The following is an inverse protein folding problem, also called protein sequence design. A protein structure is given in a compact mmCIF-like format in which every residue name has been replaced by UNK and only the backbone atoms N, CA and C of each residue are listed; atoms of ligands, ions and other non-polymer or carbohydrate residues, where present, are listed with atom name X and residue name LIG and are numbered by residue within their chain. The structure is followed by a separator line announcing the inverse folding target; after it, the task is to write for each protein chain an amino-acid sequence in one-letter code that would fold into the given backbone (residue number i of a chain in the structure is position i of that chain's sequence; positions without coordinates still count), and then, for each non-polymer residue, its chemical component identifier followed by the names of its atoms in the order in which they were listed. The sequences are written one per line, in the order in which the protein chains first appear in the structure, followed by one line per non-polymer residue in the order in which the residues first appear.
data_IF_567358535975
#
_entry.id   IF_567358535975
#
_cell.length_a   1.000
_cell.length_b   1.000
_cell.length_c   1.000
_cell.angle_alpha   90.00
_cell.angle_beta   90.00
_cell.angle_gamma   90.00
#
_symmetry.space_group_name_H-M   'P 1'
#
loop_
_entity.id
_entity.type
_entity.pdbx_description
1 polymer ?
#
# COMPACT_ATOMS: atom_id res chain seq x y z
N UNK A 1 -7.64 7.02 20.13
CA UNK A 1 -6.55 6.88 18.84
C UNK A 1 -5.08 7.78 19.86
N UNK A 2 -5.05 9.33 19.52
CA UNK A 2 -3.92 10.14 19.89
C UNK A 2 -4.26 9.86 22.01
N UNK A 3 -4.86 10.01 22.23
CA UNK A 3 -5.79 9.59 23.76
C UNK A 3 -5.59 8.35 24.31
N UNK A 4 -5.52 7.00 23.44
CA UNK A 4 -5.11 5.49 23.56
C UNK A 4 -4.03 5.38 23.69
N UNK A 5 -3.43 6.21 22.93
CA UNK A 5 -0.99 5.47 22.74
C UNK A 5 -0.89 6.43 23.61
N UNK A 6 -0.91 7.95 24.40
CA UNK A 6 -1.14 8.44 25.51
C UNK A 6 -1.01 7.60 26.61
N UNK A 7 -2.36 6.70 26.54
CA UNK A 7 -2.55 5.87 28.17
C UNK A 7 -1.76 4.71 28.02
N UNK A 8 -1.47 4.03 27.18
CA UNK A 8 -0.40 3.00 26.52
C UNK A 8 0.71 3.53 27.32
N UNK A 9 1.16 4.56 26.38
CA UNK A 9 2.74 5.57 27.42
C UNK A 9 2.54 5.67 28.85
N UNK A 10 1.28 6.24 29.28
CA UNK A 10 1.44 6.70 30.84
C UNK A 10 0.94 4.96 31.49
N UNK A 11 0.58 3.74 31.14
CA UNK A 11 0.89 2.42 31.88
C UNK A 11 2.09 2.06 31.61
N UNK A 12 3.46 2.38 30.83
CA UNK A 12 4.65 2.13 30.69
C UNK A 12 4.81 0.79 29.75
N UNK A 13 3.92 1.00 29.08
CA UNK A 13 4.30 0.03 27.50
C UNK A 13 5.11 1.22 26.70
N UNK A 14 6.42 0.50 26.52
CA UNK A 14 7.51 0.79 25.31
C UNK A 14 6.98 0.39 23.96
N UNK A 15 6.48 1.55 23.59
CA UNK A 15 6.31 1.10 21.93
C UNK A 15 7.30 1.38 20.74
N UNK A 16 7.56 0.58 20.27
CA UNK A 16 8.79 0.72 19.42
C UNK A 16 8.23 0.63 17.87
N UNK A 17 7.06 0.42 17.56
CA UNK A 17 7.03 0.94 16.45
C UNK A 17 5.26 0.88 16.26
N UNK A 18 5.06 1.07 15.59
CA UNK A 18 2.99 1.52 14.78
C UNK A 18 3.20 0.65 13.70
N UNK A 19 2.32 -0.39 13.14
CA UNK A 19 1.98 -0.42 12.04
C UNK A 19 0.20 0.04 11.83
N UNK A 20 -0.33 0.57 10.53
CA UNK A 20 -1.19 1.17 10.23
C UNK A 20 -1.33 1.01 8.79
N UNK A 21 -3.04 1.74 8.27
CA UNK A 21 -3.45 1.74 7.24
C UNK A 21 -2.89 2.57 6.62
N UNK A 22 -2.47 3.67 7.40
CA UNK A 22 -1.82 5.08 6.59
C UNK A 22 -2.70 6.03 6.65
N UNK A 23 -4.38 6.11 7.35
CA UNK A 23 -4.80 7.16 7.19
C UNK A 23 -4.55 8.40 7.83
N UNK A 24 -4.23 9.32 7.21
CA UNK A 24 -3.80 11.31 7.53
C UNK A 24 -4.24 11.13 8.95
N UNK A 25 -5.36 11.06 9.41
CA UNK A 25 -6.00 11.64 11.04
C UNK A 25 -4.98 11.05 11.85
N UNK A 26 -4.97 9.59 11.61
CA UNK A 26 -4.11 8.73 12.15
C UNK A 26 -2.38 8.64 12.56
N UNK A 27 -2.36 8.72 11.31
CA UNK A 27 -0.38 9.37 11.40
C UNK A 27 -0.62 10.98 12.26
N UNK A 28 -1.49 11.74 12.28
CA UNK A 28 -1.34 12.95 13.03
C UNK A 28 -1.48 12.57 14.40
N UNK A 29 -2.25 11.84 14.52
CA UNK A 29 -2.45 11.57 15.70
C UNK A 29 -1.23 10.65 16.64
N UNK A 30 -0.69 9.34 15.94
CA UNK A 30 0.29 8.97 16.08
C UNK A 30 1.55 10.06 16.59
N UNK A 31 1.93 10.68 15.31
CA UNK A 31 2.84 11.95 15.41
C UNK A 31 3.01 12.93 16.53
N UNK A 32 1.77 13.29 17.18
CA UNK A 32 1.36 14.13 18.28
C UNK A 32 2.26 13.20 19.45
N UNK A 33 1.45 12.10 20.16
CA UNK A 33 1.47 10.96 20.89
C UNK A 33 2.99 10.56 20.92
N UNK A 34 3.87 9.84 19.90
CA UNK A 34 4.74 8.93 19.98
C UNK A 34 5.13 9.66 18.59
N UNK A 35 6.58 10.84 19.09
CA UNK A 35 6.86 11.66 17.89
C UNK A 35 8.28 10.86 17.12
N UNK A 36 8.60 10.20 17.96
CA UNK A 36 10.08 9.34 17.15
C UNK A 36 9.72 8.12 17.06
N UNK A 37 8.27 7.43 16.68
CA UNK A 37 8.06 5.73 16.61
C UNK A 37 8.03 5.41 15.10
N UNK A 38 8.82 4.74 15.01
CA UNK A 38 8.77 4.07 13.63
C UNK A 38 7.06 3.71 12.68
N UNK A 39 6.63 4.12 12.23
CA UNK A 39 4.95 4.21 11.50
C UNK A 39 5.77 3.26 10.17
N UNK A 40 4.94 1.78 10.20
CA UNK A 40 4.58 1.14 8.78
C UNK A 40 3.68 1.10 8.56
N UNK A 41 3.45 1.44 6.87
CA UNK A 41 1.66 1.03 6.16
C UNK A 41 1.62 -0.44 6.51
N UNK A 42 0.82 -0.90 7.08
CA UNK A 42 0.34 -2.43 7.09
C UNK A 42 0.28 -2.66 5.43
N UNK A 43 0.91 -4.15 4.84
CA UNK A 43 1.34 -4.54 3.95
C UNK A 43 0.21 -5.11 3.59
N UNK A 44 -0.22 -5.81 4.83
CA UNK A 44 -1.92 -6.28 4.23
C UNK A 44 -2.97 -5.63 3.67
N UNK A 45 -2.81 -4.21 4.19
CA UNK A 45 -4.19 -3.42 3.68
C UNK A 45 -3.73 -2.92 2.27
N UNK A 46 -2.15 -2.90 2.07
CA UNK A 46 -2.21 -2.33 0.60
C UNK A 46 -2.26 -3.75 -0.26
N UNK A 47 -2.50 -4.66 -0.17
CA UNK A 47 -2.71 -5.79 -0.62
C UNK A 47 -4.28 -6.07 -1.05
N UNK A 48 -5.60 -5.97 0.17
CA UNK A 48 -6.27 -5.52 0.31
C UNK A 48 -7.06 -4.39 -0.98
N UNK A 49 -6.02 -3.77 -0.79
CA UNK A 49 -6.61 -2.13 -1.74
C UNK A 49 -6.51 -2.59 -2.54
N UNK A 50 -5.21 -2.99 -3.28
CA UNK A 50 -5.24 -3.16 -4.70
C UNK A 50 -5.93 -4.53 -5.20
N UNK A 51 -6.51 -5.75 -4.51
CA UNK A 51 -7.66 -6.40 -4.67
C UNK A 51 -8.59 -5.81 -4.97
N UNK A 52 -9.25 -4.47 -4.22
CA UNK A 52 -10.14 -3.81 -4.23
C UNK A 52 -10.12 -3.63 -5.93
N UNK A 53 -8.94 -2.43 -6.48
CA UNK A 53 -8.82 -1.49 -7.26
C UNK A 53 -9.04 -2.73 -8.24
N UNK A 54 -7.93 -3.40 -8.60
CA UNK A 54 -7.86 -4.97 -9.59
C UNK A 54 -9.28 -5.48 -9.92
N UNK A 55 -9.77 -6.00 -8.57
CA UNK A 55 -11.06 -7.11 -8.33
C UNK A 55 -10.26 -8.68 -8.23
N UNK A 56 -11.10 -9.30 -7.98
CA UNK A 56 -10.65 -10.61 -7.48
C UNK A 56 -10.20 -11.40 -8.42
N UNK A 57 -10.94 -10.85 -9.85
CA UNK A 57 -10.98 -11.58 -11.22
C UNK A 57 -10.55 -10.39 -12.21
N UNK A 58 -9.28 -9.57 -12.47
CA UNK A 58 -8.99 -9.18 -13.47
C UNK A 58 -9.13 -9.33 -14.49
N UNK A 59 -10.13 -8.56 -15.69
CA UNK A 59 -10.52 -9.46 -16.93
C UNK A 59 -9.12 -8.95 -17.86
N UNK A 60 -8.49 -7.85 -17.67
CA UNK A 60 -7.33 -7.66 -18.20
C UNK A 60 -5.66 -8.33 -17.49
N UNK A 61 -4.71 -8.47 -19.41
CA UNK A 61 -3.92 -9.21 -19.06
C UNK A 61 -2.67 -8.47 -17.82
N UNK A 62 -2.99 -6.95 -17.74
CA UNK A 62 -2.20 -5.98 -17.40
C UNK A 62 -2.58 -6.31 -15.24
N UNK A 63 -4.00 -6.53 -15.35
CA UNK A 63 -4.45 -6.35 -13.84
C UNK A 63 -3.94 -7.30 -13.16
N UNK A 64 -4.09 -8.68 -13.84
CA UNK A 64 -3.69 -10.07 -13.79
C UNK A 64 -2.24 -9.87 -13.07
N UNK A 65 -1.09 -9.32 -14.07
CA UNK A 65 0.12 -9.53 -13.87
C UNK A 65 0.58 -8.36 -12.45
N UNK A 66 -0.36 -7.29 -12.70
CA UNK A 66 -0.12 -6.80 -11.19
C UNK A 66 -0.53 -7.03 -10.03
N UNK A 67 -1.73 -7.88 -9.99
CA UNK A 67 -2.15 -8.28 -9.07
C UNK A 67 -1.17 -9.66 -8.55
N UNK A 68 -0.08 -10.24 -9.44
CA UNK A 68 0.40 -10.79 -8.89
C UNK A 68 2.10 -10.33 -8.22
N UNK A 69 2.07 -9.21 -8.54
CA UNK A 69 3.56 -8.39 -8.03
C UNK A 69 2.86 -7.42 -6.65
N UNK A 70 1.48 -7.19 -6.49
CA UNK A 70 1.18 -6.96 -5.06
C UNK A 70 1.28 -8.00 -4.15
N UNK A 71 0.66 -9.10 -4.72
CA UNK A 71 0.60 -10.24 -3.94
C UNK A 71 2.36 -10.61 -2.94
N UNK A 72 3.17 -10.44 -3.71
CA UNK A 72 4.30 -10.26 -3.26
C UNK A 72 4.64 -9.75 -2.13
N UNK A 73 4.54 -8.25 -2.00
CA UNK A 73 4.62 -7.42 -1.02
C UNK A 73 4.77 -7.95 0.14
N UNK A 74 4.45 -8.80 0.69
CA UNK A 74 4.81 -9.41 2.00
C UNK A 74 6.05 -10.14 2.31
N UNK A 75 6.35 -10.36 1.22
CA UNK A 75 8.03 -11.40 1.66
C UNK A 75 9.13 -10.28 0.96
N UNK A 76 9.10 -9.56 0.69
CA UNK A 76 9.73 -8.61 1.23
C UNK A 76 10.53 -8.17 2.49
N UNK A 77 11.31 -9.05 2.68
CA UNK A 77 12.23 -8.97 3.65
C UNK A 77 13.55 -8.44 4.17
N UNK A 78 14.04 -8.54 2.77
CA UNK A 78 15.28 -7.14 2.84
C UNK A 78 15.61 -6.15 1.75
N UNK A 79 16.46 -5.59 1.69
CA UNK A 79 16.86 -4.24 0.43
C UNK A 79 17.01 -5.31 -0.93
N UNK A 80 17.62 -6.13 -1.50
CA UNK A 80 17.11 -7.09 -2.01
C UNK A 80 16.06 -7.39 -3.17
N UNK A 81 15.43 -8.14 -2.22
CA UNK A 81 13.70 -8.66 -2.15
C UNK A 81 13.11 -7.23 -2.85
N UNK A 82 13.36 -6.06 -2.04
CA UNK A 82 12.57 -5.24 -2.32
C UNK A 82 13.03 -4.68 -3.24
N UNK A 83 14.16 -4.50 -3.88
CA UNK A 83 15.19 -3.65 -5.28
C UNK A 83 14.17 -4.70 -6.31
N UNK A 84 14.30 -5.87 -6.20
CA UNK A 84 13.61 -6.96 -7.41
C UNK A 84 12.50 -6.91 -7.60
N UNK A 85 11.78 -6.64 -6.09
CA UNK A 85 9.96 -6.06 -6.91
C UNK A 85 10.05 -4.98 -7.27
N UNK A 86 10.39 -3.90 -6.70
CA UNK A 86 10.42 -2.45 -7.74
C UNK A 86 10.83 -2.49 -8.90
N UNK A 87 12.29 -3.44 -9.42
CA UNK A 87 11.88 -3.22 -10.54
C UNK A 87 10.78 -4.52 -11.38
N UNK A 88 10.31 -5.08 -10.87
CA UNK A 88 9.01 -5.94 -11.60
C UNK A 88 7.79 -5.07 -11.45
N UNK A 89 7.94 -4.16 -10.29
CA UNK A 89 6.55 -3.29 -11.27
C UNK A 89 7.04 -2.00 -11.86
N UNK A 90 8.01 -1.29 -12.28
CA UNK A 90 8.80 -0.64 -13.13
C UNK A 90 8.15 -1.30 -14.45
N UNK A 91 9.16 -2.42 -14.36
CA UNK A 91 8.69 -3.02 -15.79
C UNK A 91 7.22 -3.34 -16.63
N UNK A 92 6.35 -3.54 -15.27
CA UNK A 92 4.96 -4.25 -15.83
C UNK A 92 4.88 -2.61 -15.88
N UNK A 93 4.39 -1.72 -15.35
CA UNK A 93 4.47 -0.32 -15.66
C UNK A 93 4.72 -0.01 -17.24
N UNK A 94 6.38 -0.05 -17.66
CA UNK A 94 6.29 0.00 -18.70
C UNK A 94 5.95 -0.49 -20.07
N UNK A 95 5.71 -2.05 -19.87
CA UNK A 95 5.27 -2.87 -20.63
C UNK A 95 3.97 -2.60 -20.83
N UNK A 96 2.93 -2.32 -19.94
CA UNK A 96 1.66 -1.99 -20.13
C UNK A 96 1.42 0.03 -19.99
N UNK A 97 2.37 0.29 -20.24
CA UNK A 97 2.22 2.67 -20.41
C UNK A 97 0.88 2.57 -21.29
N UNK A 98 1.31 1.95 -22.34
CA UNK A 98 0.21 2.24 -23.76
C UNK A 98 -1.30 1.48 -23.04
N UNK A 99 -1.46 0.59 -22.89
CA UNK A 99 -2.68 0.47 -22.27
C UNK A 99 -3.17 1.09 -20.86
N UNK A 100 -2.42 1.70 -19.87
CA UNK A 100 -2.88 2.48 -18.85
C UNK A 100 -3.17 3.70 -19.10
N UNK A 101 -2.85 4.57 -20.83
CA UNK A 101 -3.24 5.78 -20.99
C UNK A 101 -4.49 5.43 -22.14
N UNK A 102 -4.87 4.29 -22.68
CA UNK A 102 -5.75 4.20 -23.26
C UNK A 102 -7.34 5.19 -22.87
N UNK A 103 -8.11 5.64 -23.62
CA UNK A 103 -9.29 6.21 -23.25
C UNK A 103 -10.43 5.88 -23.97
N UNK A 104 -11.34 5.23 -23.29
CA UNK A 104 -12.89 4.79 -23.74
C UNK A 104 -13.68 5.85 -24.57
N UNK A 105 -13.82 6.16 -25.53
CA UNK A 105 -14.90 7.39 -25.89
C UNK A 105 -16.01 6.55 -25.75
N UNK A 106 -16.80 7.36 -25.30
CA UNK A 106 -18.33 7.05 -24.87
C UNK A 106 -19.11 7.59 -26.41
N UNK A 107 -19.84 6.95 -27.51
CA UNK A 107 -20.46 7.01 -28.64
C UNK A 107 -21.67 7.93 -28.33
N UNK A 108 -21.93 8.32 -26.73
CA UNK A 108 -23.00 8.80 -26.69
C UNK A 108 -22.74 10.58 -25.83
N UNK A 109 -21.78 11.19 -26.71
CA UNK A 109 -21.88 12.82 -26.78
C UNK A 109 -22.00 13.27 -28.35
N UNK A 110 -23.32 13.31 -28.71
CA UNK A 110 -23.71 14.75 -29.97
C UNK A 110 -25.11 15.00 -28.77
#
# INVERSE_FOLDING_TARGET
MKEDIENLLKLGVQIESITCDGHKALLKAIKKACKYVIVQRCVVHIQRMCRILLTAKPKSQAGYELKKIVGQIHTINNRDNWGYWVVSLIRWYEKNEIFLKEKSYSSKTK
#
